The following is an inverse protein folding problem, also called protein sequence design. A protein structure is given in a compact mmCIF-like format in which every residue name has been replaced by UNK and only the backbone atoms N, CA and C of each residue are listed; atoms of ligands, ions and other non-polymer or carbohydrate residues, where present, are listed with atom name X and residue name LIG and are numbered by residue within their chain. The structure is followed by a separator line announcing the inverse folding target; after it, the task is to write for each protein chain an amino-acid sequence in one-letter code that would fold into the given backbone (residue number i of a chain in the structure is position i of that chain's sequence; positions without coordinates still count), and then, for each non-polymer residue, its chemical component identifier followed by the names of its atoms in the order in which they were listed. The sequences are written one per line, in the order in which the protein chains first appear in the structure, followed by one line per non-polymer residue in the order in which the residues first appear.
data_IF_718716278798
#
_entry.id   IF_718716278798
#
_cell.length_a   1.000
_cell.length_b   1.000
_cell.length_c   1.000
_cell.angle_alpha   90.00
_cell.angle_beta   90.00
_cell.angle_gamma   90.00
#
_symmetry.space_group_name_H-M   'P 1'
#
loop_
_entity.id
_entity.type
_entity.pdbx_description
1 polymer ?
#
# COMPACT_ATOMS: atom_id res chain seq x y z
N UNK A 1 -16.53 -17.63 4.80
CA UNK A 1 -16.11 -15.87 4.58
C UNK A 1 -14.95 -15.97 3.08
N UNK A 2 -14.23 -16.43 3.07
CA UNK A 2 -13.70 -16.23 1.91
C UNK A 2 -13.99 -16.56 0.15
N UNK A 3 -15.13 -17.12 0.13
CA UNK A 3 -15.90 -17.45 -1.10
C UNK A 3 -16.62 -16.32 -1.50
N UNK A 4 -16.91 -15.18 -0.64
CA UNK A 4 -18.20 -14.45 -0.93
C UNK A 4 -17.25 -13.17 -1.51
N UNK A 5 -18.02 -12.18 -2.43
CA UNK A 5 -17.44 -10.98 -2.64
C UNK A 5 -16.94 -10.11 -1.89
N UNK A 6 -16.07 -9.38 -2.35
CA UNK A 6 -15.43 -8.04 -1.50
C UNK A 6 -16.33 -6.98 -1.18
N UNK A 7 -16.93 -6.69 -1.66
CA UNK A 7 -18.41 -5.92 -1.43
C UNK A 7 -19.20 -6.20 -0.66
N UNK A 8 -19.40 -8.34 -0.43
CA UNK A 8 -20.50 -8.79 0.46
C UNK A 8 -19.50 -8.62 1.47
N UNK A 9 -18.52 -9.30 1.68
CA UNK A 9 -17.64 -8.97 2.77
C UNK A 9 -17.35 -8.00 3.83
N UNK A 10 -17.72 -6.75 2.89
CA UNK A 10 -17.17 -5.17 3.55
C UNK A 10 -18.54 -5.23 4.38
N UNK A 11 -19.65 -5.18 3.47
CA UNK A 11 -21.14 -5.15 4.29
C UNK A 11 -21.27 -5.88 5.47
N UNK A 12 -21.14 -7.41 5.30
CA UNK A 12 -21.06 -7.86 6.58
C UNK A 12 -20.07 -7.59 7.78
N UNK A 13 -19.09 -6.79 7.23
CA UNK A 13 -17.86 -6.04 8.40
C UNK A 13 -18.48 -5.02 9.16
N UNK A 14 -18.94 -4.56 8.24
CA UNK A 14 -20.05 -3.10 8.31
C UNK A 14 -20.92 -3.45 9.20
N UNK A 15 -22.06 -4.51 9.43
CA UNK A 15 -22.72 -4.59 10.25
C UNK A 15 -22.44 -5.60 11.75
N UNK A 16 -21.26 -6.43 11.38
CA UNK A 16 -20.80 -6.50 12.62
C UNK A 16 -20.02 -5.69 13.76
N UNK A 17 -19.28 -4.20 13.13
CA UNK A 17 -18.72 -3.71 13.95
C UNK A 17 -19.06 -2.41 14.35
N UNK A 18 -19.23 -1.92 15.65
CA UNK A 18 -19.22 -0.86 15.94
C UNK A 18 -18.24 -0.09 16.17
N UNK A 19 -17.70 1.05 15.81
CA UNK A 19 -16.73 1.85 15.57
C UNK A 19 -16.61 2.29 16.94
N UNK A 20 -14.90 2.69 17.64
CA UNK A 20 -15.10 3.75 18.59
C UNK A 20 -13.81 4.18 18.34
N UNK A 21 -13.39 4.75 19.62
CA UNK A 21 -11.72 5.38 19.54
C UNK A 21 -10.44 4.45 19.59
N UNK A 22 -10.95 3.01 19.36
CA UNK A 22 -9.96 2.28 19.30
C UNK A 22 -10.43 1.23 18.15
N UNK A 23 -10.65 1.14 17.36
CA UNK A 23 -11.49 0.13 16.78
C UNK A 23 -12.18 0.90 15.18
N UNK A 24 -11.89 1.15 14.22
CA UNK A 24 -12.27 1.66 12.62
C UNK A 24 -12.12 0.76 11.68
N UNK A 25 -13.26 1.13 10.98
CA UNK A 25 -13.43 0.90 9.80
C UNK A 25 -12.41 1.27 8.62
N UNK A 26 -11.73 0.45 7.66
CA UNK A 26 -10.91 1.11 6.93
C UNK A 26 -11.94 1.46 5.53
N UNK A 27 -11.85 2.91 5.45
CA UNK A 27 -12.59 3.65 4.69
C UNK A 27 -12.05 3.10 2.71
N UNK A 28 -13.19 3.40 2.17
CA UNK A 28 -13.11 3.05 0.74
C UNK A 28 -13.55 3.75 -0.50
N UNK A 29 -13.25 3.98 -1.54
CA UNK A 29 -14.02 4.97 -2.54
C UNK A 29 -14.13 3.68 -3.39
N UNK A 30 -14.92 4.20 -4.44
CA UNK A 30 -15.33 2.75 -5.31
C UNK A 30 -14.99 3.63 -7.06
N UNK A 31 -14.73 4.95 -7.47
CA UNK A 31 -14.75 5.80 -8.67
C UNK A 31 -13.45 5.89 -8.37
N UNK A 32 -13.16 7.15 -7.67
CA UNK A 32 -12.19 8.26 -8.21
C UNK A 32 -10.91 7.69 -7.81
N UNK A 33 -10.64 6.32 -8.01
CA UNK A 33 -9.01 5.56 -7.66
C UNK A 33 -8.30 6.72 -7.75
N UNK A 34 -7.88 7.27 -8.59
CA UNK A 34 -6.76 7.86 -9.27
C UNK A 34 -6.77 8.92 -8.51
N UNK A 35 -8.36 10.20 -8.06
CA UNK A 35 -7.61 10.95 -7.51
C UNK A 35 -7.44 10.92 -5.41
N UNK A 36 -8.26 9.22 -5.18
CA UNK A 36 -7.64 9.44 -3.91
C UNK A 36 -6.11 9.08 -4.06
N UNK A 37 -5.39 8.55 -5.06
CA UNK A 37 -3.70 8.21 -5.08
C UNK A 37 -3.28 9.34 -4.92
N UNK A 38 -3.64 10.44 -5.61
CA UNK A 38 -3.30 12.07 -5.58
C UNK A 38 -3.36 12.50 -4.26
N UNK A 39 -4.52 11.79 -3.56
CA UNK A 39 -4.86 12.81 -1.95
C UNK A 39 -3.61 12.25 -0.96
N UNK A 40 -3.12 10.41 -1.08
CA UNK A 40 -2.74 9.70 -0.48
C UNK A 40 -1.15 10.15 -0.72
N UNK A 41 -0.80 10.73 -1.93
CA UNK A 41 0.52 11.60 -2.35
C UNK A 41 0.11 12.71 -1.84
N UNK A 42 -0.54 14.13 -1.66
CA UNK A 42 -0.30 15.05 -1.10
C UNK A 42 -0.60 14.82 0.36
N UNK A 43 -1.20 13.93 1.56
CA UNK A 43 -0.93 13.83 2.41
C UNK A 43 0.59 13.04 2.94
N UNK A 44 1.38 12.62 2.13
CA UNK A 44 2.31 11.98 2.09
C UNK A 44 2.47 10.34 2.62
N UNK A 45 1.11 10.03 2.48
CA UNK A 45 1.05 8.51 2.97
C UNK A 45 1.99 7.62 1.89
N UNK A 46 1.69 5.96 2.43
CA UNK A 46 2.48 5.38 1.21
C UNK A 46 2.25 5.12 0.11
N UNK A 47 0.69 5.42 -0.23
CA UNK A 47 -0.13 5.13 -1.20
C UNK A 47 -1.65 4.96 -1.04
N UNK A 48 -1.98 4.13 -1.97
CA UNK A 48 -3.17 2.98 -1.95
C UNK A 48 -3.10 1.68 -2.20
N UNK A 49 -4.68 1.14 -1.77
CA UNK A 49 -4.73 -0.46 -2.00
C UNK A 49 -5.80 -0.21 -3.10
N UNK A 50 -6.04 -0.66 -4.41
CA UNK A 50 -7.24 -1.13 -4.73
C UNK A 50 -7.52 -2.59 -4.94
N UNK A 51 -8.66 -2.77 -4.85
CA UNK A 51 -9.03 -4.33 -4.79
C UNK A 51 -10.93 -4.68 -5.57
N UNK A 52 -10.53 -5.87 -6.10
CA UNK A 52 -11.43 -5.83 -6.96
C UNK A 52 -12.61 -6.07 -6.49
N UNK A 53 -13.89 -5.75 -6.71
CA UNK A 53 -15.32 -5.63 -6.06
C UNK A 53 -15.61 -7.09 -5.78
N UNK A 54 -15.75 -7.97 -6.97
CA UNK A 54 -16.52 -8.91 -6.93
C UNK A 54 -15.29 -10.20 -6.58
N UNK A 55 -14.18 -9.74 -6.24
CA UNK A 55 -13.06 -11.10 -6.10
C UNK A 55 -13.35 -11.93 -4.59
N UNK A 56 -13.03 -12.80 -4.51
CA UNK A 56 -12.65 -14.00 -3.32
C UNK A 56 -11.77 -13.62 -2.75
N UNK A 57 -11.18 -13.32 -1.54
CA UNK A 57 -10.52 -13.63 -0.69
C UNK A 57 -9.28 -14.88 -1.03
N UNK A 58 -8.61 -14.63 -0.86
CA UNK A 58 -7.00 -16.12 -1.15
C UNK A 58 -5.95 -15.69 -0.51
N UNK A 59 -6.61 -16.76 0.79
CA UNK A 59 -5.41 -16.75 1.85
C UNK A 59 -3.57 -17.61 1.17
N UNK A 60 -2.81 -16.54 1.62
CA UNK A 60 -1.38 -16.68 1.59
C UNK A 60 -0.96 -16.74 0.07
N UNK A 61 -2.27 -16.32 -0.59
CA UNK A 61 -1.86 -15.98 -2.47
C UNK A 61 -1.63 -14.73 -2.43
N UNK A 62 -0.95 -14.25 -3.43
CA UNK A 62 -0.92 -13.25 -4.15
C UNK A 62 -1.32 -12.97 -5.38
N UNK A 63 -2.26 -12.29 -5.64
CA UNK A 63 -3.25 -12.15 -6.70
C UNK A 63 -3.41 -10.71 -7.33
N UNK A 64 -4.15 -10.24 -8.85
CA UNK A 64 -3.94 -9.17 -9.43
C UNK A 64 -5.21 -8.57 -8.84
N UNK A 65 -5.88 -9.33 -8.00
CA UNK A 65 -7.50 -8.99 -7.56
C UNK A 65 -6.93 -7.67 -6.58
N UNK A 66 -5.84 -7.58 -5.87
CA UNK A 66 -5.20 -6.82 -4.91
C UNK A 66 -4.16 -6.19 -5.20
N UNK A 67 -3.87 -4.67 -5.18
CA UNK A 67 -3.07 -4.16 -5.99
C UNK A 67 -2.48 -2.78 -5.21
N UNK A 68 -1.52 -3.30 -4.49
CA UNK A 68 -0.93 -2.10 -3.99
C UNK A 68 -0.13 -1.04 -4.96
N UNK A 69 -0.76 0.21 -4.69
CA UNK A 69 -0.16 1.34 -5.76
C UNK A 69 0.85 2.31 -5.14
N UNK A 70 2.01 2.25 -5.09
CA UNK A 70 2.70 3.02 -4.14
C UNK A 70 3.29 4.14 -4.93
N UNK A 71 2.89 5.63 -3.81
CA UNK A 71 3.81 6.73 -3.94
C UNK A 71 5.07 6.88 -4.12
N UNK A 72 6.01 6.48 -4.79
CA UNK A 72 7.21 6.63 -4.94
C UNK A 72 7.80 8.32 -5.11
N UNK A 73 8.74 8.50 -4.13
CA UNK A 73 9.77 9.33 -4.26
C UNK A 73 10.81 8.81 -4.79
N UNK A 74 11.06 9.44 -6.12
CA UNK A 74 12.92 9.00 -6.97
C UNK A 74 13.33 10.40 -6.95
N UNK A 75 14.56 10.32 -7.05
CA UNK A 75 15.37 11.35 -6.95
C UNK A 75 16.51 10.77 -7.79
N UNK A 76 17.60 11.77 -8.84
CA UNK A 76 18.74 11.22 -9.50
C UNK A 76 19.71 11.70 -8.86
N UNK A 77 20.39 11.23 -7.81
CA UNK A 77 21.78 11.47 -6.77
C UNK A 77 22.85 10.83 -7.57
N UNK A 78 23.90 11.15 -7.16
CA UNK A 78 25.53 10.85 -7.63
C UNK A 78 25.83 9.75 -6.75
N UNK A 79 26.75 8.96 -6.68
CA UNK A 79 27.46 8.29 -5.50
C UNK A 79 28.67 8.73 -5.88
N UNK A 80 29.06 9.20 -4.66
CA UNK A 80 30.05 10.11 -4.26
C UNK A 80 31.10 8.98 -3.17
N UNK A 81 30.60 7.70 -2.85
CA UNK A 81 31.43 6.78 -2.26
C UNK A 81 30.65 5.79 -1.58
N UNK A 82 31.39 4.81 -0.92
CA UNK A 82 30.50 3.61 -0.44
C UNK A 82 31.17 3.28 1.12
N UNK A 83 30.72 2.73 1.65
CA UNK A 83 31.19 1.91 3.47
C UNK A 83 31.46 0.74 2.90
N UNK A 84 32.39 -0.30 3.16
CA UNK A 84 32.36 -1.41 3.07
C UNK A 84 31.82 -2.80 4.45
N UNK A 85 31.71 -3.57 4.04
CA UNK A 85 31.57 -4.56 5.30
C UNK A 85 32.88 -5.20 5.49
N UNK A 86 33.45 -5.93 6.73
CA UNK A 86 34.58 -6.47 7.32
C UNK A 86 34.82 -7.48 6.31
N UNK A 87 33.92 -8.15 5.19
CA UNK A 87 34.65 -8.89 3.73
C UNK A 87 34.32 -8.49 2.69
N UNK A 88 34.78 -6.51 2.52
CA UNK A 88 34.74 -6.56 1.57
C UNK A 88 33.60 -6.07 0.85
N UNK A 89 32.61 -6.61 0.37
CA UNK A 89 31.57 -6.26 0.43
C UNK A 89 30.65 -5.18 0.24
N UNK A 90 30.22 -4.25 -0.49
CA UNK A 90 29.32 -2.67 -0.30
C UNK A 90 28.14 -2.97 0.52
N UNK A 91 28.30 -2.24 1.49
CA UNK A 91 26.93 -2.08 3.23
C UNK A 91 26.16 -0.83 2.33
N UNK A 92 26.88 0.41 2.52
CA UNK A 92 26.24 1.31 2.22
C UNK A 92 26.98 2.73 1.38
N UNK A 93 26.13 3.05 0.38
CA UNK A 93 26.24 3.90 -0.59
C UNK A 93 26.14 5.55 -0.13
N UNK A 94 27.19 6.24 -0.33
CA UNK A 94 27.16 7.45 0.00
C UNK A 94 26.14 8.57 -1.37
N UNK A 95 25.62 9.24 -1.31
CA UNK A 95 24.58 9.83 -2.01
C UNK A 95 24.67 11.37 -1.81
N UNK A 96 24.76 12.24 -2.90
CA UNK A 96 24.88 13.64 -2.93
C UNK A 96 23.53 14.02 -3.88
N UNK A 97 23.11 15.16 -3.51
CA UNK A 97 22.04 16.10 -4.77
C UNK A 97 23.24 16.93 -5.47
N UNK A 98 22.98 17.45 -6.42
CA UNK A 98 23.87 18.37 -7.49
C UNK A 98 23.27 20.00 -6.77
#
# INVERSE_FOLDING_TARGET
MTEKPLLERKRLLESAITENNRLVLSRYIEEKGVAFFDLAKRENLEGIVAKEKNSRYYPGARRDVWLKIKVYREEDLVICGYAPKENGSIKDLILADY
#
